data_IF_166471371668
#
_entry.id   IF_166471371668
#
_cell.length_a   1.000
_cell.length_b   1.000
_cell.length_c   1.000
_cell.angle_alpha   90.00
_cell.angle_beta   90.00
_cell.angle_gamma   90.00
#
_symmetry.space_group_name_H-M   'P 1'
#
loop_
_entity.id
_entity.type
_entity.pdbx_description
1 polymer ?
#
# COMPACT_ATOMS: atom_id res chain seq x y z
N UNK A 1 -24.58 -4.83 -17.20
CA UNK A 1 -24.37 -2.96 -17.67
C UNK A 1 -22.60 -2.88 -17.32
N UNK A 2 -22.00 -2.18 -17.89
CA UNK A 2 -20.73 -1.88 -17.09
C UNK A 2 -20.48 -1.66 -16.09
N UNK A 3 -21.34 -1.35 -14.89
CA UNK A 3 -21.55 -1.22 -13.74
C UNK A 3 -21.25 -2.93 -13.29
N UNK A 4 -22.05 -3.68 -13.41
CA UNK A 4 -22.24 -5.09 -13.46
C UNK A 4 -20.44 -5.75 -13.51
N UNK A 5 -20.27 -5.87 -14.74
CA UNK A 5 -18.78 -6.16 -15.17
C UNK A 5 -17.41 -5.52 -14.33
N UNK A 6 -17.96 -4.31 -13.58
CA UNK A 6 -16.54 -3.51 -12.94
C UNK A 6 -17.18 -4.30 -11.40
N UNK A 7 -18.43 -4.48 -10.96
CA UNK A 7 -18.46 -5.26 -9.84
C UNK A 7 -18.06 -6.95 -9.49
N UNK A 8 -18.10 -7.54 -10.87
CA UNK A 8 -17.53 -9.06 -11.18
C UNK A 8 -16.04 -8.88 -11.38
N UNK A 9 -15.65 -8.05 -11.76
CA UNK A 9 -13.66 -7.63 -11.49
C UNK A 9 -13.68 -7.50 -10.30
N UNK A 10 -14.44 -6.99 -9.92
CA UNK A 10 -13.86 -6.27 -8.23
C UNK A 10 -14.20 -7.88 -7.31
N UNK A 11 -15.17 -8.61 -7.45
CA UNK A 11 -15.43 -9.55 -6.82
C UNK A 11 -14.52 -10.57 -6.98
N UNK A 12 -13.90 -10.82 -7.99
CA UNK A 12 -13.01 -11.89 -8.47
C UNK A 12 -11.87 -11.66 -8.05
N UNK A 13 -11.08 -10.37 -7.83
CA UNK A 13 -9.73 -10.09 -7.74
C UNK A 13 -9.83 -9.54 -5.83
N UNK A 14 -11.50 -9.56 -5.54
CA UNK A 14 -11.36 -9.37 -3.69
C UNK A 14 -11.12 -11.17 -3.08
N UNK A 15 -11.80 -12.19 -4.14
CA UNK A 15 -11.56 -13.72 -4.22
C UNK A 15 -9.89 -13.99 -4.21
N UNK A 16 -9.52 -13.87 -5.09
CA UNK A 16 -8.31 -13.81 -5.19
C UNK A 16 -7.28 -13.37 -4.11
N UNK A 17 -7.11 -12.24 -3.85
CA UNK A 17 -6.51 -11.86 -2.68
C UNK A 17 -7.31 -12.41 -1.29
N UNK A 18 -8.59 -12.46 -1.21
CA UNK A 18 -8.98 -13.42 0.32
C UNK A 18 -7.83 -14.97 0.03
N UNK A 19 -8.03 -15.42 -0.86
CA UNK A 19 -7.23 -16.60 -1.42
C UNK A 19 -5.70 -16.52 -0.82
N UNK A 20 -5.14 -15.71 -0.63
CA UNK A 20 -3.43 -15.08 -1.02
C UNK A 20 -3.07 -14.22 0.14
N UNK A 21 -3.80 -14.61 1.19
CA UNK A 21 -3.86 -13.33 2.62
C UNK A 21 -3.43 -11.52 2.42
N UNK A 22 -4.25 -11.62 1.37
CA UNK A 22 -4.53 -10.03 0.86
C UNK A 22 -3.75 -9.91 -0.53
N UNK A 23 -2.84 -10.70 -1.17
CA UNK A 23 -1.71 -10.17 -1.80
C UNK A 23 -2.82 -10.91 -3.54
N UNK A 24 -2.57 -9.86 -4.25
CA UNK A 24 -3.71 -9.98 -5.66
C UNK A 24 -2.17 -11.48 -6.49
N UNK A 25 -2.09 -12.37 -6.14
CA UNK A 25 -1.40 -13.52 -7.03
C UNK A 25 -1.95 -13.22 -8.27
N UNK A 26 -1.40 -13.22 -9.38
CA UNK A 26 -1.60 -12.92 -10.64
C UNK A 26 -0.56 -13.62 -11.57
N UNK A 27 -0.90 -14.25 -12.65
CA UNK A 27 0.42 -14.23 -13.65
C UNK A 27 0.71 -12.86 -14.11
N UNK A 28 2.06 -12.46 -14.45
CA UNK A 28 2.40 -11.61 -15.44
C UNK A 28 1.26 -11.37 -16.47
N UNK A 29 0.94 -12.14 -17.76
CA UNK A 29 0.24 -12.07 -18.65
C UNK A 29 -0.88 -11.59 -17.87
N UNK A 30 -1.71 -12.13 -17.05
CA UNK A 30 -3.20 -12.03 -16.61
C UNK A 30 -3.14 -9.94 -16.03
N UNK A 31 -1.99 -9.85 -15.26
CA UNK A 31 -1.72 -8.39 -14.83
C UNK A 31 -1.49 -7.74 -15.98
N UNK A 32 -0.43 -7.74 -17.01
CA UNK A 32 -0.59 -6.99 -17.86
C UNK A 32 -1.89 -6.37 -19.11
N UNK A 33 -2.77 -7.57 -19.01
CA UNK A 33 -3.94 -7.37 -19.74
C UNK A 33 -4.95 -6.59 -18.91
N UNK A 34 -5.18 -7.35 -17.53
CA UNK A 34 -6.22 -6.19 -16.80
C UNK A 34 -5.69 -4.94 -16.19
N UNK A 35 -4.52 -4.49 -16.31
CA UNK A 35 -3.50 -3.29 -16.30
C UNK A 35 -3.79 -2.23 -17.43
N UNK A 36 -3.43 -3.04 -18.59
CA UNK A 36 -3.56 -2.39 -20.28
C UNK A 36 -5.30 -1.94 -20.35
N UNK A 37 -6.16 -3.05 -19.81
CA UNK A 37 -7.77 -2.90 -19.84
C UNK A 37 -8.41 -2.25 -18.81
N UNK A 38 -8.09 -1.90 -17.75
CA UNK A 38 -8.41 -0.81 -17.10
C UNK A 38 -7.81 0.71 -17.50
N UNK A 39 -6.49 1.03 -18.16
CA UNK A 39 -6.60 2.13 -18.73
C UNK A 39 -7.26 2.52 -20.14
N UNK A 40 -7.65 1.49 -20.59
CA UNK A 40 -8.51 1.82 -22.04
C UNK A 40 -9.82 2.19 -21.13
N UNK A 41 -9.99 1.25 -19.93
CA UNK A 41 -11.27 2.00 -19.59
C UNK A 41 -11.49 3.40 -18.99
N UNK A 42 -10.66 3.61 -18.22
CA UNK A 42 -10.21 4.90 -17.48
C UNK A 42 -10.46 5.93 -18.82
N UNK A 43 -9.90 5.96 -20.29
CA UNK A 43 -10.34 6.78 -21.37
C UNK A 43 -11.12 6.70 -21.54
N UNK A 44 -12.09 5.47 -21.75
CA UNK A 44 -13.24 5.69 -22.03
C UNK A 44 -14.27 6.26 -21.48
N UNK A 45 -14.28 6.24 -19.86
CA UNK A 45 -14.84 7.10 -19.06
C UNK A 45 -14.60 8.75 -19.12
N UNK A 46 -13.37 9.26 -19.30
CA UNK A 46 -12.90 10.53 -19.24
C UNK A 46 -13.61 10.97 -20.74
N UNK A 47 -13.65 10.22 -21.86
CA UNK A 47 -14.41 10.78 -22.99
C UNK A 47 -15.57 10.77 -22.62
N UNK A 48 -16.02 9.98 -22.40
CA UNK A 48 -17.77 10.32 -22.40
C UNK A 48 -17.98 11.44 -20.91
N UNK A 49 -16.99 11.69 -19.85
CA UNK A 49 -17.36 12.34 -18.62
C UNK A 49 -17.24 13.61 -19.84
N UNK A 50 -16.11 13.89 -20.95
CA UNK A 50 -16.15 15.05 -21.52
C UNK A 50 -17.27 15.36 -22.43
N UNK A 51 -17.94 14.72 -22.81
CA UNK A 51 -18.98 14.79 -24.72
C UNK A 51 -20.15 14.91 -23.57
N UNK A 52 -20.76 14.00 -22.43
CA UNK A 52 -22.17 13.98 -21.82
C UNK A 52 -22.44 14.62 -20.89
N UNK A 53 -21.51 14.69 -20.32
CA UNK A 53 -21.60 15.17 -18.39
C UNK A 53 -21.13 16.50 -18.24
N UNK A 54 -20.38 17.36 -19.00
CA UNK A 54 -19.47 18.36 -18.74
C UNK A 54 -19.32 18.72 -17.53
N UNK A 55 -19.12 17.65 -16.30
CA UNK A 55 -18.62 17.69 -15.10
C UNK A 55 -17.96 16.55 -14.51
N UNK A 56 -16.60 17.20 -13.58
CA UNK A 56 -15.95 15.99 -13.44
C UNK A 56 -16.39 15.44 -11.97
N UNK A 57 -16.80 14.43 -12.13
CA UNK A 57 -17.31 13.30 -10.86
C UNK A 57 -16.04 12.86 -10.28
N UNK A 58 -16.33 13.97 -9.24
CA UNK A 58 -15.45 13.68 -7.62
C UNK A 58 -15.41 12.19 -6.93
N UNK A 59 -14.70 11.22 -6.74
CA UNK A 59 -15.21 10.50 -5.82
C UNK A 59 -14.04 10.72 -4.75
N UNK A 60 -15.05 10.69 -3.24
CA UNK A 60 -13.99 10.67 -2.73
C UNK A 60 -12.97 9.46 -2.49
N UNK A 61 -13.19 8.25 -2.85
CA UNK A 61 -12.92 6.93 -2.82
C UNK A 61 -11.59 6.64 -3.86
N UNK A 62 -11.55 7.50 -4.59
CA UNK A 62 -10.27 7.48 -5.78
C UNK A 62 -8.82 8.02 -5.29
N UNK A 63 -8.92 9.78 -4.60
CA UNK A 63 -7.77 9.85 -3.94
C UNK A 63 -7.68 9.25 -2.66
N UNK A 64 -7.95 8.20 -1.89
CA UNK A 64 -8.08 7.77 -0.97
C UNK A 64 -7.21 6.07 -1.83
N UNK A 65 -7.39 5.05 -2.34
CA UNK A 65 -7.29 4.58 -3.24
C UNK A 65 -5.87 4.52 -3.89
N UNK A 66 -5.51 5.81 -4.38
CA UNK A 66 -4.15 6.08 -5.00
C UNK A 66 -3.14 6.76 -4.32
N UNK A 67 -3.35 7.12 -2.40
CA UNK A 67 -2.51 7.26 -1.56
C UNK A 67 -2.12 6.22 -0.96
N UNK A 68 -3.04 4.88 -0.71
CA UNK A 68 -2.58 3.76 -0.28
C UNK A 68 -1.57 2.71 -1.24
N UNK A 69 -2.01 3.19 -3.14
CA UNK A 69 -1.35 2.23 -4.11
C UNK A 69 0.27 2.64 -3.37
N UNK A 70 0.72 4.28 -3.73
CA UNK A 70 1.71 5.05 -3.70
C UNK A 70 2.54 4.77 -2.20
N UNK A 71 1.93 4.55 -1.15
CA UNK A 71 2.18 3.93 -0.03
C UNK A 71 3.04 2.40 -0.20
N UNK A 72 2.07 1.83 -0.39
CA UNK A 72 2.31 0.28 -1.33
C UNK A 72 3.54 0.20 -2.50
N UNK A 73 3.70 0.44 -2.75
CA UNK A 73 4.98 1.02 -4.01
C UNK A 73 6.01 1.65 -3.37
N UNK A 74 6.34 2.65 -2.56
CA UNK A 74 7.52 2.97 -2.26
C UNK A 74 7.76 2.06 -0.80
N UNK A 75 7.20 1.37 -0.30
CA UNK A 75 8.07 0.41 1.13
C UNK A 75 8.11 -0.78 0.36
N UNK A 76 7.42 -1.16 -1.69
CA UNK A 76 8.58 -2.36 -1.80
C UNK A 76 9.54 -1.73 -3.28
N UNK A 77 9.87 -0.50 -3.25
CA UNK A 77 11.03 -0.26 -3.48
C UNK A 77 12.23 0.21 -2.26
N UNK A 78 11.89 0.45 -1.39
CA UNK A 78 12.51 0.86 -0.02
C UNK A 78 12.82 -0.45 0.44
N UNK A 79 11.94 -1.68 0.03
CA UNK A 79 12.67 -2.98 0.22
C UNK A 79 13.88 -3.95 -0.56
N UNK A 80 13.69 -3.17 -1.75
CA UNK A 80 14.30 -3.67 -2.70
C UNK A 80 15.62 -2.78 -3.13
N UNK A 81 15.56 -1.90 -2.39
CA UNK A 81 17.15 -0.87 -2.54
C UNK A 81 17.68 -0.86 -1.07
N UNK A 82 17.03 -1.87 -0.13
CA UNK A 82 18.03 -2.26 0.74
C UNK A 82 18.70 -1.51 1.68
N UNK A 83 17.95 0.10 1.76
CA UNK A 83 18.93 0.80 2.78
C UNK A 83 18.33 -0.33 4.23
N UNK A 84 19.70 -0.20 5.14
CA UNK A 84 19.61 -0.67 6.51
C UNK A 84 18.70 -0.31 7.02
N UNK A 85 17.59 -0.57 7.60
CA UNK A 85 17.45 -0.18 9.08
C UNK A 85 18.46 0.38 9.52
N UNK A 86 18.79 2.10 9.97
CA UNK A 86 19.95 2.61 10.89
C UNK A 86 19.31 1.89 11.83
N UNK A 87 20.12 0.89 12.86
CA UNK A 87 19.78 0.63 14.09
C UNK A 87 20.40 1.79 15.02
N UNK A 88 19.07 2.27 15.24
CA UNK A 88 19.37 3.18 16.40
C UNK A 88 19.97 2.76 17.85
N UNK A 89 21.53 2.58 17.63
CA UNK A 89 21.68 2.62 18.98
C UNK A 89 21.53 3.70 20.39
N UNK A 90 21.01 3.29 21.11
CA UNK A 90 20.64 3.83 21.88
C UNK A 90 22.22 3.76 22.73
N UNK A 91 22.87 4.87 22.40
CA UNK A 91 23.95 4.39 23.37
C UNK A 91 23.96 5.90 24.62
N UNK A 92 23.73 5.41 25.72
CA UNK A 92 24.83 5.58 26.99
C UNK A 92 23.68 6.67 27.87
N UNK A 93 23.68 5.94 29.23
CA UNK A 93 23.67 7.03 30.10
C UNK A 93 24.13 6.12 31.16
N UNK A 94 25.61 5.82 31.64
CA UNK A 94 25.86 5.58 32.90
C UNK A 94 25.64 5.93 33.99
N UNK A 95 24.09 5.11 35.23
CA UNK A 95 23.88 5.32 35.91
C UNK A 95 25.30 5.44 37.28
N UNK A 96 25.90 6.42 37.45
CA UNK A 96 26.53 7.24 38.27
C UNK A 96 26.05 7.41 39.81
N UNK A 97 25.41 6.36 40.59
CA UNK A 97 25.59 6.84 42.16
C UNK A 97 25.97 5.85 43.10
N UNK A 98 27.23 5.98 43.79
CA UNK A 98 28.07 5.63 45.40
C UNK A 98 27.01 5.31 46.22
N UNK A 99 27.35 4.32 46.83
CA UNK A 99 28.28 4.04 47.82
C UNK A 99 28.54 3.16 48.81
N UNK A 100 29.84 2.85 48.97
CA UNK A 100 30.59 2.11 50.17
C UNK A 100 29.48 2.26 51.01
N UNK A 101 29.72 1.55 51.91
CA UNK A 101 30.77 0.91 53.58
C UNK A 101 30.06 -0.02 53.70
N UNK A 102 31.51 -0.62 53.75
CA UNK A 102 31.78 -1.88 54.55
C UNK A 102 31.80 -1.73 56.02
N UNK A 103 31.49 -3.04 56.59
CA UNK A 103 32.00 -3.20 58.29
C UNK A 103 31.68 -3.12 59.42
N UNK A 104 31.11 -4.42 59.56
CA UNK A 104 31.50 -4.51 61.74
C UNK A 104 30.24 -5.18 62.21
N UNK A 105 30.21 -6.40 62.78
CA UNK A 105 29.87 -6.95 63.48
C UNK A 105 29.67 -6.31 64.97
N UNK A 106 29.07 -6.78 65.63
CA UNK A 106 29.02 -7.77 66.91
C UNK A 106 27.23 -7.91 67.98
#
# INVERSE_FOLDING_TARGET
MLSEQIEEIASLLRKNANCHNGQLQLTSKTTDIFLSNLQFLSEDLKRYESSELGIDIQSPAIPAIIRELVSATAKLEASRNGVPEESHEDLDVPSVDAVRDDQGTT
#
